data_IF_360417852088
#
_entry.id   IF_360417852088
#
_cell.length_a   1.000
_cell.length_b   1.000
_cell.length_c   1.000
_cell.angle_alpha   90.00
_cell.angle_beta   90.00
_cell.angle_gamma   90.00
#
_symmetry.space_group_name_H-M   'P 1'
#
loop_
_entity.id
_entity.type
_entity.pdbx_description
1 polymer ?
#
# COMPACT_ATOMS: atom_id res chain seq x y z
N UNK A 1 -15.57 42.11 10.95
CA UNK A 1 -14.67 40.94 12.30
C UNK A 1 -14.04 40.02 11.34
N UNK A 2 -12.78 40.25 11.69
CA UNK A 2 -12.39 39.11 10.82
C UNK A 2 -11.64 37.86 12.14
N UNK A 3 -11.55 36.88 11.49
CA UNK A 3 -11.66 35.24 12.32
C UNK A 3 -10.02 34.93 11.42
N UNK A 4 -9.42 35.43 12.03
CA UNK A 4 -8.06 34.20 12.55
C UNK A 4 -7.94 33.00 13.08
N UNK A 5 -7.89 31.99 11.93
CA UNK A 5 -7.58 31.34 12.84
C UNK A 5 -8.21 29.60 12.12
N UNK A 6 -7.97 29.44 10.71
CA UNK A 6 -7.93 28.50 9.78
C UNK A 6 -6.89 27.07 10.42
N UNK A 7 -7.30 26.51 10.97
CA UNK A 7 -6.07 25.28 11.57
C UNK A 7 -6.20 24.28 10.07
N UNK A 8 -4.73 24.88 9.57
CA UNK A 8 -4.15 23.95 8.80
C UNK A 8 -4.63 21.76 8.49
N UNK A 9 -5.28 21.88 7.65
CA UNK A 9 -5.70 20.86 7.34
C UNK A 9 -4.55 19.38 7.39
N UNK A 10 -4.55 18.40 8.26
CA UNK A 10 -3.59 17.60 8.11
C UNK A 10 -3.34 16.32 6.98
N UNK A 11 -4.53 16.53 6.52
CA UNK A 11 -5.34 16.02 4.98
C UNK A 11 -4.15 16.66 4.16
N UNK A 12 -3.26 16.19 3.51
CA UNK A 12 -2.66 16.47 1.74
C UNK A 12 -4.00 16.74 0.92
N UNK A 13 -3.47 17.12 0.09
CA UNK A 13 -5.02 17.09 -1.33
C UNK A 13 -5.56 15.94 -1.59
N UNK A 14 -4.78 15.10 -0.89
CA UNK A 14 -5.44 13.91 -1.40
C UNK A 14 -6.27 13.35 -0.45
N UNK A 15 -6.21 13.69 0.82
CA UNK A 15 -6.57 13.21 2.07
C UNK A 15 -5.36 11.29 2.85
N UNK A 16 -5.40 11.10 3.63
CA UNK A 16 -4.88 9.71 3.69
C UNK A 16 -4.64 8.82 2.72
N UNK A 17 -6.09 7.96 2.15
CA UNK A 17 -6.59 7.25 1.24
C UNK A 17 -6.95 7.81 -0.35
N UNK A 18 -7.12 9.10 -0.79
CA UNK A 18 -7.74 9.61 -1.57
C UNK A 18 -9.37 10.17 -1.25
N UNK A 19 -10.06 10.91 -2.27
CA UNK A 19 -11.35 10.75 -1.29
C UNK A 19 -12.31 9.89 -1.46
N UNK A 20 -13.55 9.77 -0.27
CA UNK A 20 -14.70 8.59 -0.02
C UNK A 20 -14.77 8.13 -1.03
N UNK A 21 -15.48 9.06 -2.33
CA UNK A 21 -16.00 8.51 -3.27
C UNK A 21 -15.54 7.59 -4.28
N UNK A 22 -14.18 7.27 -4.30
CA UNK A 22 -13.65 6.55 -5.08
C UNK A 22 -13.36 5.18 -4.74
N UNK A 23 -13.51 4.92 -3.11
CA UNK A 23 -13.32 3.69 -2.38
C UNK A 23 -13.67 2.71 -2.73
N UNK A 24 -14.82 2.38 -4.21
CA UNK A 24 -14.73 1.09 -4.75
C UNK A 24 -14.30 1.06 -5.94
N UNK A 25 -13.51 2.14 -6.66
CA UNK A 25 -13.19 2.09 -8.28
C UNK A 25 -11.63 2.04 -8.05
N UNK A 26 -11.01 2.48 -7.04
CA UNK A 26 -9.50 2.48 -6.56
C UNK A 26 -9.32 1.08 -6.55
N UNK A 27 -8.01 0.74 -7.39
CA UNK A 27 -7.46 -0.43 -7.94
C UNK A 27 -7.00 -0.62 -5.96
N UNK A 28 -7.27 -1.94 -5.64
CA UNK A 28 -6.62 -2.13 -4.50
C UNK A 28 -5.17 -2.24 -4.29
N UNK A 29 -4.69 -2.00 -3.48
CA UNK A 29 -2.71 -2.41 -2.89
C UNK A 29 -2.78 -4.10 -3.17
N UNK A 30 -1.70 -4.06 -4.25
CA UNK A 30 -1.35 -5.52 -4.98
C UNK A 30 -0.43 -6.10 -3.88
N UNK A 31 -0.88 -6.45 -2.67
CA UNK A 31 -0.41 -7.74 -1.92
C UNK A 31 -0.10 -8.47 -2.21
N UNK A 32 1.05 -9.61 -2.06
CA UNK A 32 1.48 -10.93 -2.42
C UNK A 32 0.48 -11.65 -1.69
N UNK A 33 0.01 -12.77 -2.80
CA UNK A 33 -1.22 -13.81 -2.28
C UNK A 33 -0.19 -15.45 -1.19
N UNK A 34 -0.67 -15.21 0.15
CA UNK A 34 -0.04 -16.01 1.30
C UNK A 34 -0.32 -17.66 0.31
N UNK A 35 -1.73 -18.12 0.39
CA UNK A 35 -1.67 -19.17 -0.88
C UNK A 35 -1.81 -19.51 -2.00
N UNK A 36 -1.17 -18.41 -2.42
CA UNK A 36 -0.97 -17.74 -4.23
C UNK A 36 -0.19 -18.75 -4.47
N UNK A 37 0.70 -19.43 -3.99
CA UNK A 37 2.33 -19.15 -4.46
C UNK A 37 3.42 -18.58 -4.15
N UNK A 38 3.49 -17.23 -4.01
CA UNK A 38 4.08 -16.38 -3.54
C UNK A 38 5.29 -17.16 -2.57
N UNK A 39 4.74 -17.66 -1.38
CA UNK A 39 5.05 -18.30 -0.23
C UNK A 39 5.58 -19.30 -0.44
N UNK A 40 6.36 -20.05 0.59
CA UNK A 40 6.70 -21.26 0.71
C UNK A 40 5.74 -22.15 2.11
N UNK A 41 4.87 -22.75 1.63
CA UNK A 41 4.01 -23.67 2.86
C UNK A 41 5.06 -24.86 3.69
N UNK A 42 5.00 -24.97 5.05
CA UNK A 42 4.00 -23.93 5.78
C UNK A 42 5.09 -22.77 6.34
N UNK A 43 6.58 -22.42 5.71
CA UNK A 43 7.01 -21.65 6.74
C UNK A 43 6.53 -19.87 6.03
N UNK A 44 6.32 -19.65 5.67
CA UNK A 44 5.68 -18.35 5.02
C UNK A 44 6.75 -17.29 4.78
N UNK A 45 7.34 -17.84 3.94
CA UNK A 45 8.70 -17.09 3.76
C UNK A 45 8.07 -16.89 2.42
N UNK A 46 8.81 -16.20 1.95
CA UNK A 46 8.58 -15.05 0.74
C UNK A 46 9.19 -16.10 -0.71
N UNK A 47 9.14 -16.32 -1.40
CA UNK A 47 10.19 -17.26 -2.65
C UNK A 47 11.28 -16.77 -2.57
N UNK A 48 12.79 -16.91 -3.49
CA UNK A 48 13.36 -16.54 -3.54
C UNK A 48 13.05 -16.24 -5.44
N UNK A 49 14.01 -14.79 -5.73
CA UNK A 49 13.27 -14.16 -6.89
C UNK A 49 12.00 -13.67 -7.01
N UNK A 50 11.62 -13.44 -6.04
CA UNK A 50 10.26 -12.71 -5.93
C UNK A 50 10.54 -10.91 -5.31
N UNK A 51 10.27 -10.33 -5.77
CA UNK A 51 11.12 -9.22 -5.28
C UNK A 51 12.30 -7.93 -6.06
N UNK A 52 12.46 -6.89 -5.61
CA UNK A 52 14.07 -6.29 -6.27
C UNK A 52 14.80 -6.68 -5.15
N UNK A 53 16.37 -7.21 -5.57
CA UNK A 53 17.31 -7.40 -4.61
C UNK A 53 17.66 -6.75 -3.26
N UNK A 54 17.30 -5.52 -3.74
CA UNK A 54 17.72 -4.15 -2.77
C UNK A 54 16.06 -4.11 -1.82
N UNK A 55 15.12 -4.95 -2.51
CA UNK A 55 13.78 -4.46 -1.20
C UNK A 55 13.94 -5.03 -0.09
N UNK A 56 13.39 -4.63 0.84
CA UNK A 56 13.35 -5.45 2.42
C UNK A 56 12.22 -5.27 3.02
N UNK A 57 11.92 -5.37 4.00
CA UNK A 57 10.64 -5.43 4.91
C UNK A 57 9.44 -5.68 4.21
N UNK A 58 8.44 -5.05 4.48
CA UNK A 58 7.07 -4.33 3.92
C UNK A 58 6.59 -4.19 2.75
N UNK A 59 8.14 -3.76 1.87
CA UNK A 59 7.98 -4.01 0.86
C UNK A 59 7.72 -4.70 -0.28
N UNK A 60 8.51 -6.10 0.37
CA UNK A 60 8.69 -7.44 -0.57
C UNK A 60 7.09 -7.84 -0.55
N UNK A 61 5.88 -7.63 0.20
CA UNK A 61 4.95 -7.90 0.04
C UNK A 61 4.09 -7.39 -0.92
N UNK A 62 4.02 -6.32 -1.60
CA UNK A 62 3.93 -5.64 -2.44
C UNK A 62 4.21 -6.00 -3.75
N UNK A 63 2.87 -6.47 -5.15
CA UNK A 63 3.84 -7.03 -6.36
C UNK A 63 3.82 -5.39 -6.74
N UNK A 64 5.22 -5.46 -7.63
CA UNK A 64 5.47 -3.98 -8.74
C UNK A 64 4.65 -4.22 -9.95
N UNK A 65 3.77 -3.39 -10.46
CA UNK A 65 4.02 -3.66 -11.47
C UNK A 65 5.17 -3.03 -12.46
N UNK A 66 5.36 -3.73 -14.03
CA UNK A 66 6.37 -4.14 -14.30
C UNK A 66 5.90 -2.51 -15.47
#
# INVERSE_FOLDING_TARGET
>A
MEVQGRRRSHYGERGVNGPIDDLWTDAPIAYRKQSGGDYDIPALTLKPGLGDARASGFRLHVRRHD
#
